data_IF_129546078647
#
_entry.id   IF_129546078647
#
_cell.length_a   1.000
_cell.length_b   1.000
_cell.length_c   1.000
_cell.angle_alpha   90.00
_cell.angle_beta   90.00
_cell.angle_gamma   90.00
#
_symmetry.space_group_name_H-M   'P 1'
#
loop_
_entity.id
_entity.type
_entity.pdbx_description
1 polymer ?
#
# COMPACT_ATOMS: atom_id res chain seq x y z
N UNK A 1 10.56 53.81 -49.78
CA UNK A 1 10.85 52.26 -49.00
C UNK A 1 11.13 51.80 -47.62
N UNK A 2 11.32 52.95 -46.58
CA UNK A 2 11.24 52.56 -45.36
C UNK A 2 10.65 52.21 -44.52
N UNK A 3 9.28 53.02 -44.54
CA UNK A 3 8.02 53.42 -43.86
C UNK A 3 7.42 51.44 -43.95
N UNK A 4 7.24 51.01 -45.00
CA UNK A 4 6.49 49.82 -44.38
C UNK A 4 7.53 48.79 -43.95
N UNK A 5 8.51 48.75 -43.71
CA UNK A 5 9.44 48.13 -43.08
C UNK A 5 9.43 47.82 -41.79
N UNK A 6 9.71 49.79 -41.19
CA UNK A 6 9.12 50.13 -39.81
C UNK A 6 7.30 49.69 -39.27
N UNK A 7 6.62 49.97 -40.17
CA UNK A 7 5.43 49.10 -39.58
C UNK A 7 5.49 47.95 -39.75
N UNK A 8 6.03 47.37 -40.48
CA UNK A 8 5.69 45.74 -39.99
C UNK A 8 6.44 45.05 -39.11
N UNK A 9 7.71 45.93 -38.70
CA UNK A 9 8.18 45.72 -37.46
C UNK A 9 7.38 46.34 -36.50
N UNK A 10 6.88 47.02 -36.39
CA UNK A 10 5.81 47.66 -35.00
C UNK A 10 4.66 46.76 -35.09
N UNK A 11 4.38 45.96 -35.56
CA UNK A 11 3.17 45.35 -36.17
C UNK A 11 3.40 43.64 -35.27
N UNK A 12 4.51 43.31 -35.87
CA UNK A 12 5.41 41.80 -35.40
C UNK A 12 5.49 41.88 -33.79
N UNK A 13 6.24 43.22 -33.38
CA UNK A 13 6.73 43.22 -31.40
C UNK A 13 4.92 43.70 -30.86
N UNK A 14 4.15 44.35 -31.21
CA UNK A 14 2.83 44.54 -30.67
C UNK A 14 2.03 42.97 -30.69
N UNK A 15 2.24 42.12 -31.88
CA UNK A 15 1.55 41.04 -31.45
C UNK A 15 2.37 39.84 -30.53
N UNK A 16 3.66 40.35 -30.53
CA UNK A 16 4.68 39.71 -29.95
C UNK A 16 4.39 39.75 -28.15
N UNK A 17 4.13 41.41 -27.79
CA UNK A 17 3.93 41.61 -26.71
C UNK A 17 2.44 41.07 -26.29
N UNK A 18 1.40 41.47 -26.89
CA UNK A 18 0.17 40.82 -26.79
C UNK A 18 0.35 39.35 -26.47
N UNK A 19 0.97 38.24 -27.24
CA UNK A 19 1.03 36.83 -27.20
C UNK A 19 1.62 36.73 -25.20
N UNK A 20 2.34 37.43 -25.30
CA UNK A 20 2.98 37.14 -24.06
C UNK A 20 2.16 38.13 -22.77
N UNK A 21 1.40 38.76 -22.83
CA UNK A 21 0.32 38.93 -21.73
C UNK A 21 -0.61 37.88 -21.75
N UNK A 22 -1.01 37.39 -23.06
CA UNK A 22 -2.28 36.47 -22.71
C UNK A 22 -1.42 35.33 -22.22
N UNK A 23 -0.46 34.80 -22.29
CA UNK A 23 0.57 33.32 -21.82
C UNK A 23 0.31 34.04 -19.90
N UNK A 24 1.05 35.12 -19.58
CA UNK A 24 1.35 35.79 -18.32
C UNK A 24 -0.51 35.65 -17.28
N UNK A 25 -1.30 36.09 -18.42
CA UNK A 25 -2.63 36.03 -17.52
C UNK A 25 -3.42 34.13 -17.35
N UNK A 26 -3.08 33.78 -18.52
CA UNK A 26 -3.55 32.01 -18.56
C UNK A 26 -2.31 31.89 -17.19
N UNK A 27 -1.58 31.82 -17.14
CA UNK A 27 -0.59 30.99 -15.78
C UNK A 27 -1.18 31.81 -14.94
N UNK A 28 -1.21 32.70 -14.52
CA UNK A 28 -2.16 33.55 -13.51
C UNK A 28 -3.38 33.37 -12.98
N UNK A 29 -3.97 32.51 -14.16
CA UNK A 29 -5.42 31.99 -13.78
C UNK A 29 -5.21 30.66 -13.26
N UNK A 30 -4.18 30.28 -13.65
CA UNK A 30 -4.12 28.56 -13.29
C UNK A 30 -3.58 28.32 -12.26
N UNK A 31 -2.29 29.43 -12.06
CA UNK A 31 -1.86 29.60 -10.54
C UNK A 31 -2.91 29.73 -9.25
N UNK A 32 -4.05 30.87 -9.87
CA UNK A 32 -4.94 31.17 -8.78
C UNK A 32 -5.79 29.86 -8.56
N UNK A 33 -6.65 28.93 -9.76
CA UNK A 33 -7.25 28.02 -9.60
C UNK A 33 -6.33 26.54 -8.87
N UNK A 34 -5.29 26.78 -9.04
CA UNK A 34 -4.72 25.63 -8.17
C UNK A 34 -4.09 25.95 -6.78
N UNK A 35 -4.78 27.24 -6.12
CA UNK A 35 -4.77 27.95 -4.97
C UNK A 35 -5.99 27.49 -4.25
N UNK A 36 -7.00 27.83 -5.01
CA UNK A 36 -8.16 27.51 -4.46
C UNK A 36 -8.64 26.02 -4.44
N UNK A 37 -8.15 24.64 -5.01
CA UNK A 37 -8.15 23.76 -5.40
C UNK A 37 -7.30 23.46 -3.54
N UNK A 38 -6.14 23.70 -3.86
CA UNK A 38 -5.22 23.38 -2.41
C UNK A 38 -6.41 23.62 -1.19
N UNK A 39 -6.62 25.04 -1.48
CA UNK A 39 -7.79 25.22 -0.24
C UNK A 39 -8.52 24.44 0.07
N UNK A 40 -9.42 24.36 -1.03
CA UNK A 40 -10.75 23.59 -0.68
C UNK A 40 -10.39 21.80 -0.40
N UNK A 41 -8.85 21.37 -0.55
CA UNK A 41 -8.82 19.99 -0.47
C UNK A 41 -8.13 19.71 0.68
N UNK A 42 -7.37 21.04 1.56
CA UNK A 42 -6.93 20.90 2.75
C UNK A 42 -7.99 21.33 3.56
N UNK A 43 -9.39 22.28 3.52
CA UNK A 43 -10.48 21.83 4.30
C UNK A 43 -11.15 20.80 4.19
N UNK A 44 -11.19 20.15 3.06
CA UNK A 44 -12.14 18.49 2.87
C UNK A 44 -11.74 17.35 3.85
N UNK A 45 -9.74 17.69 3.90
CA UNK A 45 -8.96 16.59 4.85
C UNK A 45 -9.55 17.53 6.25
N UNK A 46 -9.72 18.73 6.73
CA UNK A 46 -9.11 18.74 7.77
C UNK A 46 -10.89 18.56 8.59
N UNK A 47 -11.84 18.68 7.53
CA UNK A 47 -13.18 18.45 8.29
C UNK A 47 -13.54 16.34 8.51
N UNK A 48 -12.65 15.82 7.64
CA UNK A 48 -13.04 14.53 7.73
C UNK A 48 -11.46 13.77 8.45
N UNK A 49 -12.12 12.52 9.12
CA UNK A 49 -10.97 11.88 9.62
C UNK A 49 -10.95 10.45 8.89
N UNK A 50 -9.74 9.46 8.95
CA UNK A 50 -10.05 8.17 8.74
C UNK A 50 -10.15 7.53 9.89
N UNK A 51 -11.03 6.27 9.32
CA UNK A 51 -11.90 5.42 10.52
C UNK A 51 -11.64 3.99 9.66
N UNK A 52 -11.05 3.31 10.37
CA UNK A 52 -10.91 1.66 9.92
C UNK A 52 -11.92 0.48 10.64
N UNK A 53 -12.69 -0.45 9.55
CA UNK A 53 -13.18 -1.33 9.86
C UNK A 53 -12.68 -2.59 9.63
N UNK A 54 -12.33 -3.37 10.66
CA UNK A 54 -11.95 -4.70 10.65
C UNK A 54 -12.94 -5.53 10.41
N UNK A 55 -12.83 -6.80 9.28
CA UNK A 55 -13.37 -7.84 8.87
C UNK A 55 -12.55 -8.72 9.24
N UNK A 56 -12.95 -9.56 10.42
CA UNK A 56 -11.57 -10.76 10.69
C UNK A 56 -12.80 -12.15 9.95
N UNK A 57 -11.86 -12.78 8.86
CA UNK A 57 -12.37 -13.85 8.61
C UNK A 57 -11.67 -14.81 9.51
N UNK A 58 -12.83 -15.90 9.46
CA UNK A 58 -12.87 -16.69 10.49
C UNK A 58 -12.13 -18.40 9.58
N UNK A 59 -10.73 -17.93 9.14
CA UNK A 59 -10.10 -19.15 8.34
C UNK A 59 -9.02 -19.00 8.83
N UNK A 60 -8.25 -19.92 9.21
CA UNK A 60 -7.19 -20.51 9.52
C UNK A 60 -6.63 -21.61 8.64
N UNK A 61 -5.32 -20.84 7.83
CA UNK A 61 -4.40 -21.92 6.33
C UNK A 61 -3.80 -22.82 7.80
N UNK A 62 -3.72 -23.49 7.59
CA UNK A 62 -2.19 -24.39 8.30
C UNK A 62 -0.76 -24.87 7.31
N UNK A 63 0.33 -23.55 7.55
CA UNK A 63 1.66 -24.13 6.85
C UNK A 63 2.86 -24.76 6.98
N UNK A 64 3.68 -25.38 6.28
CA UNK A 64 4.91 -25.80 6.87
C UNK A 64 5.86 -24.73 5.91
N UNK A 65 6.83 -24.15 6.10
CA UNK A 65 7.72 -23.25 5.73
C UNK A 65 9.24 -23.46 5.74
N UNK A 66 9.59 -24.02 4.93
CA UNK A 66 11.07 -24.38 4.36
C UNK A 66 11.74 -22.74 4.01
N UNK A 67 12.95 -22.75 4.00
CA UNK A 67 14.22 -21.60 4.07
C UNK A 67 15.03 -21.81 2.78
N UNK A 68 14.75 -21.04 1.63
CA UNK A 68 15.97 -20.89 0.86
C UNK A 68 16.66 -19.83 0.65
N UNK A 69 17.94 -20.54 1.21
CA UNK A 69 19.26 -19.82 1.53
C UNK A 69 20.27 -20.18 -0.15
N UNK A 70 21.03 -19.65 -0.67
CA UNK A 70 21.93 -19.31 -1.66
C UNK A 70 23.62 -19.69 -0.42
N UNK A 71 23.83 -21.10 -0.59
CA UNK A 71 25.00 -20.80 0.08
C UNK A 71 26.52 -20.70 -1.12
N UNK A 72 26.76 -19.57 -0.56
CA UNK A 72 28.12 -18.73 -1.26
C UNK A 72 29.19 -19.13 -1.35
N UNK A 73 30.13 -20.32 -0.39
CA UNK A 73 30.81 -21.21 0.17
C UNK A 73 30.62 -22.46 -1.35
N UNK A 74 29.67 -23.10 -1.55
CA UNK A 74 28.79 -23.97 -1.64
C UNK A 74 28.98 -24.20 -3.19
N UNK A 75 28.35 -22.81 -3.45
CA UNK A 75 28.11 -22.05 -4.71
C UNK A 75 26.35 -22.73 -4.84
N UNK A 76 26.11 -23.48 -4.18
CA UNK A 76 24.42 -23.69 -4.27
C UNK A 76 23.21 -23.52 -3.32
N UNK A 77 22.33 -23.91 -3.45
CA UNK A 77 21.13 -23.43 -2.37
C UNK A 77 20.63 -24.33 -1.47
N UNK A 78 20.48 -24.34 -0.37
CA UNK A 78 20.59 -24.86 0.72
C UNK A 78 19.01 -24.75 1.34
N UNK A 79 18.21 -25.88 1.74
CA UNK A 79 16.78 -25.90 1.99
C UNK A 79 16.92 -26.08 3.54
N UNK A 80 16.86 -25.60 4.31
CA UNK A 80 16.56 -25.40 5.48
C UNK A 80 15.08 -25.46 6.03
N UNK A 81 14.88 -26.85 6.56
CA UNK A 81 13.02 -27.82 6.23
C UNK A 81 12.64 -27.35 8.09
N UNK A 82 11.43 -26.74 8.00
CA UNK A 82 11.07 -26.18 9.43
C UNK A 82 11.30 -25.08 9.80
N UNK A 83 10.98 -23.86 9.14
CA UNK A 83 11.85 -22.44 9.81
C UNK A 83 11.21 -22.35 10.66
N UNK A 84 11.45 -21.33 11.61
CA UNK A 84 11.18 -21.12 12.95
C UNK A 84 10.66 -19.58 12.91
N UNK A 85 10.37 -19.18 13.80
CA UNK A 85 10.00 -17.37 13.76
C UNK A 85 11.52 -16.75 14.27
N UNK A 86 12.25 -17.47 14.92
CA UNK A 86 13.47 -16.26 14.59
C UNK A 86 14.29 -16.58 13.53
N UNK A 87 14.59 -17.43 12.70
CA UNK A 87 14.84 -17.88 11.20
C UNK A 87 14.54 -16.81 10.61
N UNK A 88 13.16 -16.75 10.27
CA UNK A 88 12.89 -15.07 9.80
C UNK A 88 13.23 -13.68 10.59
N UNK A 89 13.17 -13.40 11.77
CA UNK A 89 13.82 -11.98 12.04
C UNK A 89 15.38 -12.04 11.96
N UNK A 90 15.97 -13.10 11.83
CA UNK A 90 17.63 -12.75 11.74
C UNK A 90 17.75 -12.59 9.77
N UNK A 91 16.79 -12.81 9.60
CA UNK A 91 17.20 -12.73 7.69
C UNK A 91 16.42 -11.37 7.39
N UNK A 92 15.78 -10.11 8.28
CA UNK A 92 15.36 -9.21 7.67
C UNK A 92 16.82 -8.57 6.81
N UNK A 93 16.25 -7.68 5.89
CA UNK A 93 14.81 -7.21 5.83
C UNK A 93 14.57 -8.17 4.27
N UNK A 94 14.88 -9.48 3.92
CA UNK A 94 14.37 -10.11 2.93
C UNK A 94 15.05 -11.64 3.36
N UNK A 95 13.40 -12.65 3.33
CA UNK A 95 13.68 -13.99 3.46
C UNK A 95 12.69 -14.45 2.42
N UNK A 96 13.22 -15.89 1.47
CA UNK A 96 12.60 -16.51 0.72
C UNK A 96 12.38 -17.65 1.60
N UNK A 97 11.17 -18.03 1.19
CA UNK A 97 10.19 -18.66 1.68
C UNK A 97 9.68 -19.79 0.33
N UNK A 98 9.81 -21.18 1.15
CA UNK A 98 9.13 -22.51 0.33
C UNK A 98 7.92 -22.93 1.49
N UNK A 99 6.31 -22.54 1.14
CA UNK A 99 5.34 -22.83 1.80
C UNK A 99 4.72 -24.01 1.25
N UNK A 100 4.33 -25.06 2.26
CA UNK A 100 3.35 -26.03 1.46
C UNK A 100 2.44 -25.96 2.55
N UNK A 101 1.03 -26.22 1.80
CA UNK A 101 -0.15 -25.98 2.20
C UNK A 101 -0.72 -27.27 2.94
N UNK A 102 -1.32 -27.64 4.11
CA UNK A 102 -2.19 -28.88 4.47
C UNK A 102 -2.88 -29.37 3.31
N UNK A 103 -2.82 -30.53 2.62
CA UNK A 103 -3.80 -30.91 1.55
C UNK A 103 -3.66 -30.45 0.01
N UNK A 104 -2.93 -29.66 -0.37
CA UNK A 104 -2.67 -28.85 -0.98
C UNK A 104 -1.66 -29.58 -2.06
N UNK A 105 -1.62 -30.34 -2.89
CA UNK A 105 -0.83 -30.98 -4.36
C UNK A 105 0.38 -29.98 -4.42
N UNK A 106 1.03 -28.97 -4.21
CA UNK A 106 2.61 -28.11 -4.20
C UNK A 106 2.23 -27.04 -3.54
N UNK A 107 3.68 -26.55 -2.91
CA UNK A 107 3.88 -25.19 -2.66
C UNK A 107 4.15 -23.95 -3.35
N UNK A 108 4.22 -22.62 -2.39
CA UNK A 108 4.28 -21.59 -2.90
C UNK A 108 5.15 -21.63 -2.52
N UNK A 109 6.13 -20.15 -3.33
CA UNK A 109 7.15 -19.71 -3.22
C UNK A 109 6.50 -18.10 -2.83
N UNK A 110 7.04 -17.75 -1.58
CA UNK A 110 7.27 -16.18 -0.76
C UNK A 110 8.68 -15.59 -1.02
N UNK A 111 8.98 -14.46 -1.16
CA UNK A 111 9.34 -13.63 -0.91
C UNK A 111 9.30 -12.38 -0.26
N UNK A 112 9.30 -12.67 1.57
CA UNK A 112 8.62 -11.81 2.40
C UNK A 112 9.89 -10.51 2.45
N UNK A 113 9.56 -9.32 2.23
CA UNK A 113 10.37 -7.76 2.47
C UNK A 113 9.69 -6.91 3.51
N UNK A 114 10.65 -7.10 3.93
CA UNK A 114 10.02 -6.22 5.57
C UNK A 114 10.33 -4.63 5.82
N UNK A 115 9.73 -3.62 6.05
CA UNK A 115 9.43 -2.35 5.96
C UNK A 115 9.41 -1.72 6.95
N UNK A 116 11.02 -1.58 7.67
CA UNK A 116 11.33 -1.30 8.84
C UNK A 116 10.41 -0.04 9.62
N UNK A 117 10.34 0.91 8.31
CA UNK A 117 9.64 2.71 8.94
C UNK A 117 7.67 2.27 9.36
N UNK A 118 7.21 1.24 8.55
CA UNK A 118 6.06 0.74 9.16
C UNK A 118 5.49 -0.71 10.00
N UNK A 119 6.81 -1.16 10.15
CA UNK A 119 6.53 -2.44 11.01
C UNK A 119 6.03 -3.82 10.22
N UNK A 120 5.67 -3.83 9.01
CA UNK A 120 5.44 -4.92 8.53
C UNK A 120 6.04 -5.28 7.44
N UNK A 121 6.05 -6.57 6.56
CA UNK A 121 6.16 -7.76 5.35
C UNK A 121 5.17 -6.85 4.45
N UNK A 122 5.58 -7.33 3.28
CA UNK A 122 5.17 -7.42 2.15
C UNK A 122 5.77 -8.58 0.74
N UNK A 123 4.73 -9.75 1.00
CA UNK A 123 5.01 -10.73 -0.11
C UNK A 123 5.19 -10.10 -1.58
N UNK A 124 6.13 -10.84 -2.54
CA UNK A 124 6.41 -10.88 -3.46
C UNK A 124 6.26 -12.48 -3.87
N UNK A 125 4.78 -13.41 -4.68
CA UNK A 125 4.67 -14.40 -4.73
C UNK A 125 3.27 -14.51 -4.15
N UNK A 126 3.19 -15.57 -3.42
CA UNK A 126 2.18 -15.81 -2.46
C UNK A 126 2.14 -15.63 -1.20
N UNK A 127 0.98 -14.70 -0.50
CA UNK A 127 0.91 -13.87 0.23
C UNK A 127 -0.03 -14.52 1.75
N UNK A 128 -0.05 -15.46 1.77
CA UNK A 128 0.03 -16.63 2.75
C UNK A 128 -2.24 -16.37 3.30
N UNK A 129 -2.67 -15.97 2.07
CA UNK A 129 -4.05 -15.75 2.60
C UNK A 129 -5.05 -17.03 2.22
N UNK A 130 -5.63 -17.51 3.30
CA UNK A 130 -6.08 -18.73 3.42
C UNK A 130 -7.77 -18.85 2.70
N UNK A 131 -8.17 -16.96 2.17
CA UNK A 131 -9.65 -17.14 1.02
C UNK A 131 -8.95 -17.41 -0.10
N UNK A 132 -7.80 -17.57 -0.95
CA UNK A 132 -7.34 -17.09 -2.06
C UNK A 132 -7.94 -16.24 -2.94
N UNK A 133 -8.33 -15.17 -1.88
CA UNK A 133 -8.85 -14.17 -2.89
C UNK A 133 -8.05 -12.93 -3.39
N UNK A 134 -7.76 -12.58 -4.55
CA UNK A 134 -6.65 -11.94 -5.36
C UNK A 134 -7.24 -10.32 -4.59
N UNK A 135 -6.45 -9.94 -3.79
CA UNK A 135 -6.19 -8.40 -3.14
C UNK A 135 -6.21 -7.58 -4.55
N UNK A 136 -6.84 -6.67 -4.90
CA UNK A 136 -6.60 -5.15 -5.67
C UNK A 136 -5.52 -4.36 -5.14
N UNK A 137 -5.33 -4.41 -3.83
CA UNK A 137 -4.33 -3.55 -3.05
C UNK A 137 -2.79 -4.87 -2.71
N UNK A 138 -1.80 -4.39 -2.87
CA UNK A 138 -0.71 -5.40 -1.99
C UNK A 138 -1.05 -5.60 -0.18
N UNK A 139 -0.26 -6.85 0.26
CA UNK A 139 -1.13 -7.12 1.38
C UNK A 139 -0.13 -6.85 1.60
N UNK A 140 -0.43 -6.37 3.25
CA UNK A 140 0.56 -6.14 4.35
C UNK A 140 0.56 -7.56 5.37
N UNK A 141 1.66 -8.28 5.71
CA UNK A 141 1.98 -9.09 6.25
C UNK A 141 2.39 -8.97 7.59
N UNK A 142 1.90 -9.52 8.54
CA UNK A 142 2.81 -9.89 9.91
C UNK A 142 3.07 -10.66 10.29
N UNK A 143 4.36 -10.85 10.51
CA UNK A 143 5.43 -12.54 11.07
C UNK A 143 5.40 -11.73 12.47
N UNK A 144 4.70 -13.12 12.69
CA UNK A 144 4.90 -13.30 14.84
C UNK A 144 5.02 -14.69 14.97
N UNK A 145 5.09 -15.06 16.34
CA UNK A 145 5.66 -16.17 17.10
C UNK A 145 3.97 -17.25 17.18
N UNK A 146 3.92 -17.97 16.37
CA UNK A 146 3.14 -19.09 16.85
C UNK A 146 2.72 -19.49 18.16
N UNK A 147 1.76 -19.19 18.63
CA UNK A 147 1.34 -19.97 19.92
C UNK A 147 1.51 -21.27 19.87
N UNK A 148 1.29 -21.97 18.80
CA UNK A 148 1.00 -23.18 18.68
C UNK A 148 2.26 -24.18 17.94
N UNK A 149 2.14 -25.54 18.14
CA UNK A 149 3.50 -26.47 18.11
C UNK A 149 3.30 -26.50 16.31
N UNK A 150 2.78 -25.67 15.55
CA UNK A 150 2.85 -25.38 13.94
C UNK A 150 2.93 -23.96 13.79
N UNK A 151 2.89 -23.61 12.15
CA UNK A 151 2.71 -22.11 11.68
C UNK A 151 1.35 -22.46 10.79
N UNK A 152 0.61 -21.47 10.86
CA UNK A 152 -0.29 -21.04 10.37
C UNK A 152 -0.53 -19.42 9.47
N UNK A 153 -1.66 -19.38 9.12
CA UNK A 153 -1.61 -18.02 8.71
C UNK A 153 -3.25 -17.36 8.65
N UNK A 154 -3.60 -16.16 9.01
CA UNK A 154 -4.53 -15.81 9.03
C UNK A 154 -5.06 -14.45 8.27
N UNK A 155 -6.29 -14.02 8.03
CA UNK A 155 -6.34 -12.68 7.14
C UNK A 155 -7.49 -11.81 7.87
N UNK A 156 -7.29 -10.71 7.83
CA UNK A 156 -8.41 -9.80 8.59
C UNK A 156 -8.44 -8.87 7.18
N UNK A 157 -9.80 -8.20 6.42
CA UNK A 157 -9.83 -7.12 5.65
C UNK A 157 -9.88 -5.43 6.51
N UNK A 158 -9.02 -4.65 6.50
CA UNK A 158 -9.38 -3.20 6.71
C UNK A 158 -9.68 -2.53 5.77
N UNK A 159 -11.07 -2.45 5.97
CA UNK A 159 -11.55 -1.45 5.60
C UNK A 159 -11.39 0.38 5.88
N UNK A 160 -10.92 1.35 4.86
CA UNK A 160 -10.67 2.63 5.36
C UNK A 160 -11.40 3.73 4.76
N UNK A 161 -12.01 4.60 5.59
CA UNK A 161 -13.14 4.99 5.56
C UNK A 161 -12.80 6.42 5.94
N UNK A 162 -13.24 7.79 5.31
CA UNK A 162 -13.09 8.94 5.10
C UNK A 162 -14.43 9.44 6.25
N UNK A 163 -14.86 9.95 6.96
CA UNK A 163 -15.47 10.36 8.01
C UNK A 163 -15.97 11.79 8.12
N UNK A 164 -17.07 12.62 7.98
CA UNK A 164 -16.78 13.93 8.55
C UNK A 164 -16.62 13.78 10.40
N UNK A 165 -15.99 14.31 10.65
CA UNK A 165 -15.68 14.25 12.41
C UNK A 165 -16.68 14.90 12.97
N UNK A 166 -17.66 15.62 12.34
CA UNK A 166 -18.62 16.42 13.03
C UNK A 166 -20.04 15.37 13.30
N UNK A 167 -19.88 14.24 12.57
CA UNK A 167 -20.86 12.98 12.37
C UNK A 167 -20.45 11.79 13.18
N UNK A 168 -19.17 11.81 13.54
CA UNK A 168 -18.44 11.24 14.23
C UNK A 168 -18.57 11.56 15.91
N UNK A 169 -18.59 12.46 16.05
CA UNK A 169 -18.76 13.25 17.04
C UNK A 169 -20.07 13.38 17.94
N UNK A 170 -21.27 13.26 16.89
CA UNK A 170 -22.42 12.98 16.98
C UNK A 170 -23.21 11.69 17.07
N UNK A 171 -22.46 10.58 16.54
CA UNK A 171 -23.14 8.63 16.32
C UNK A 171 -21.84 8.47 17.36
N UNK A 172 -20.56 8.46 17.70
CA UNK A 172 -19.78 8.29 18.47
C UNK A 172 -19.61 6.68 18.28
N UNK A 173 -19.52 5.46 19.21
CA UNK A 173 -19.46 4.19 18.73
C UNK A 173 -20.16 3.86 17.77
N UNK A 174 -21.65 4.37 17.98
CA UNK A 174 -22.90 3.92 16.91
C UNK A 174 -22.79 4.04 15.60
N UNK A 175 -21.78 4.86 15.12
CA UNK A 175 -21.08 5.43 13.97
C UNK A 175 -21.54 4.60 12.32
N UNK A 176 -22.38 4.58 11.34
CA UNK A 176 -22.52 3.52 10.60
C UNK A 176 -21.85 4.63 9.36
N UNK A 177 -20.57 3.49 8.67
CA UNK A 177 -20.28 3.46 7.59
C UNK A 177 -20.83 3.46 5.94
N UNK A 178 -21.99 2.87 6.08
CA UNK A 178 -22.59 3.04 4.74
C UNK A 178 -22.96 4.56 3.84
N UNK A 179 -22.74 5.50 4.06
CA UNK A 179 -22.96 6.76 4.25
C UNK A 179 -21.51 7.38 4.06
N UNK A 180 -20.45 6.60 4.08
CA UNK A 180 -18.93 7.18 4.39
C UNK A 180 -18.04 6.79 3.34
N UNK A 181 -17.27 7.52 2.96
CA UNK A 181 -16.86 7.81 1.70
C UNK A 181 -15.38 5.94 1.92
N UNK A 182 -15.97 5.18 1.62
CA UNK A 182 -14.72 4.22 1.50
C UNK A 182 -13.84 4.25 0.74
N UNK A 183 -12.63 4.55 0.76
CA UNK A 183 -11.75 4.68 -0.03
C UNK A 183 -10.63 3.46 -0.31
N UNK A 184 -10.13 2.73 0.39
CA UNK A 184 -9.49 1.87 0.56
C UNK A 184 -9.96 0.58 1.18
N UNK A 185 -9.33 -0.72 0.74
CA UNK A 185 -8.98 -2.18 1.76
C UNK A 185 -7.72 -2.69 1.30
N UNK A 186 -7.37 -3.33 2.77
CA UNK A 186 -6.45 -3.91 2.58
C UNK A 186 -6.43 -5.06 3.61
N UNK A 187 -6.00 -5.89 2.48
CA UNK A 187 -5.86 -7.32 3.35
C UNK A 187 -4.45 -7.51 4.30
N UNK A 188 -4.96 -7.76 5.55
CA UNK A 188 -3.44 -7.93 6.30
C UNK A 188 -3.75 -9.47 6.73
N UNK A 189 -2.33 -10.05 6.44
CA UNK A 189 -2.65 -11.38 6.46
C UNK A 189 -1.20 -11.34 7.80
N UNK A 190 -1.62 -12.38 8.89
CA UNK A 190 -0.57 -12.83 10.14
C UNK A 190 -0.13 -13.87 9.73
N UNK A 191 1.23 -14.26 9.34
CA UNK A 191 1.49 -15.10 9.56
C UNK A 191 2.07 -15.60 11.11
N UNK A 192 1.50 -16.91 11.34
CA UNK A 192 1.92 -17.44 12.88
C UNK A 192 2.82 -18.07 12.79
N UNK A 193 4.44 -18.19 12.47
CA UNK A 193 5.73 -19.25 12.40
C UNK A 193 5.92 -19.84 13.65
N UNK A 194 5.60 -21.10 13.77
CA UNK A 194 6.75 -22.03 14.87
C UNK A 194 7.99 -21.34 15.99
N UNK A 195 7.68 -21.58 17.04
CA UNK A 195 8.99 -21.46 17.94
C UNK A 195 9.94 -22.54 17.41
N UNK A 196 10.93 -22.19 18.32
CA UNK A 196 12.55 -23.36 17.83
C UNK A 196 12.36 -24.30 18.73
#
# INVERSE_FOLDING_TARGET
MPMTLVFALCLVVTIAIFIAICMAVDELETKKLFKELKQRNEEYRRARQETVVVEPVDQKLKIDTNLYTYNEYLRRNEIKHGTTFEDVQHRKPIVDLYSTVEGAKGGHETALCYHPDEDYWTASGWDGDPTGLKARSRSVIHVVPSDQGYSYTTVEYWHYYLCLKKRLEEEGAAHDHEWCNHFNSVKHITWHIKQS
#
